data_IF_469607057248
#
_entry.id   IF_469607057248
#
_cell.length_a   1.000
_cell.length_b   1.000
_cell.length_c   1.000
_cell.angle_alpha   90.00
_cell.angle_beta   90.00
_cell.angle_gamma   90.00
#
_symmetry.space_group_name_H-M   'P 1'
#
loop_
_entity.id
_entity.type
_entity.pdbx_description
1 polymer ?
#
# COMPACT_ATOMS: atom_id res chain seq x y z
N UNK A 1 -20.40 -30.70 -37.04
CA UNK A 1 -20.65 -30.80 -35.89
C UNK A 1 -19.22 -29.81 -35.21
N UNK A 2 -19.63 -29.07 -34.92
CA UNK A 2 -18.57 -27.88 -34.44
C UNK A 2 -17.74 -28.13 -32.77
N UNK A 3 -16.40 -28.01 -32.64
CA UNK A 3 -15.92 -28.74 -31.18
C UNK A 3 -15.89 -27.17 -30.19
N UNK A 4 -15.76 -27.45 -29.10
CA UNK A 4 -15.35 -26.74 -27.81
C UNK A 4 -16.12 -26.48 -27.05
N UNK A 5 -16.35 -26.41 -25.48
CA UNK A 5 -14.60 -26.43 -25.20
C UNK A 5 -14.98 -26.01 -23.45
N UNK A 6 -14.71 -26.50 -22.68
CA UNK A 6 -14.50 -26.55 -21.21
C UNK A 6 -13.30 -25.43 -20.82
N UNK A 7 -12.52 -24.65 -20.37
CA UNK A 7 -11.86 -24.30 -19.45
C UNK A 7 -12.45 -23.05 -18.41
N UNK A 8 -13.92 -23.84 -17.91
CA UNK A 8 -14.60 -23.52 -16.58
C UNK A 8 -13.47 -23.37 -15.77
N UNK A 9 -12.07 -23.06 -15.54
CA UNK A 9 -11.42 -22.80 -14.13
C UNK A 9 -11.75 -21.45 -13.87
N UNK A 10 -12.77 -20.90 -12.64
CA UNK A 10 -12.70 -19.67 -12.57
C UNK A 10 -11.18 -18.92 -12.10
N UNK A 11 -10.98 -18.10 -12.76
CA UNK A 11 -9.51 -17.47 -12.71
C UNK A 11 -9.85 -16.88 -11.24
N UNK A 12 -8.93 -17.65 -10.22
CA UNK A 12 -8.58 -16.86 -8.69
C UNK A 12 -8.95 -15.58 -8.98
N UNK A 13 -10.00 -14.89 -8.26
CA UNK A 13 -10.31 -13.57 -7.95
C UNK A 13 -9.11 -13.25 -7.08
N UNK A 14 -7.71 -12.39 -7.41
CA UNK A 14 -6.84 -12.58 -6.32
C UNK A 14 -7.80 -11.28 -5.55
N UNK A 15 -7.43 -11.40 -4.14
CA UNK A 15 -8.25 -10.31 -3.14
C UNK A 15 -6.93 -9.12 -3.50
N UNK A 16 -7.55 -8.02 -3.51
CA UNK A 16 -6.84 -7.01 -3.75
C UNK A 16 -6.21 -6.17 -2.50
N UNK A 17 -6.88 -7.28 -1.28
CA UNK A 17 -6.90 -6.46 -0.45
C UNK A 17 -6.22 -7.00 0.91
N UNK A 18 -5.47 -6.51 1.83
CA UNK A 18 -4.83 -7.27 2.95
C UNK A 18 -6.43 -7.90 4.21
N UNK A 19 -5.64 -8.69 4.40
CA UNK A 19 -6.92 -9.18 5.22
C UNK A 19 -6.67 -8.84 6.38
N UNK A 20 -5.68 -8.37 7.22
CA UNK A 20 -5.58 -7.79 8.33
C UNK A 20 -6.20 -6.73 8.70
N UNK A 21 -5.13 -5.85 7.56
CA UNK A 21 -5.53 -4.35 7.80
C UNK A 21 -7.06 -4.04 6.54
N UNK A 22 -7.41 -4.43 5.72
CA UNK A 22 -8.08 -3.63 5.21
C UNK A 22 -8.26 -3.18 4.05
N UNK A 23 -6.42 -2.97 4.04
CA UNK A 23 -5.69 -1.75 2.78
C UNK A 23 -5.35 -2.54 1.78
N UNK A 24 -5.51 -1.78 0.36
CA UNK A 24 -4.24 -2.45 -0.43
C UNK A 24 -3.34 -2.96 -0.37
N UNK A 25 -3.29 -4.90 -0.40
CA UNK A 25 -2.12 -5.22 -0.22
C UNK A 25 -1.37 -5.33 -1.46
N UNK A 26 -0.04 -5.76 -1.17
CA UNK A 26 1.48 -5.79 -2.02
C UNK A 26 0.92 -5.41 -3.43
N UNK A 27 0.23 -6.44 -4.16
CA UNK A 27 -0.12 -6.24 -5.60
C UNK A 27 -0.73 -5.57 -5.98
N UNK A 28 -1.68 -4.93 -4.86
CA UNK A 28 -2.58 -3.73 -5.54
C UNK A 28 -2.12 -2.65 -5.27
N UNK A 29 -1.22 -2.31 -4.18
CA UNK A 29 -0.51 -0.94 -4.20
C UNK A 29 1.16 -0.78 -5.16
N UNK A 30 1.44 -1.77 -5.69
CA UNK A 30 2.27 -1.95 -6.60
C UNK A 30 1.61 -1.42 -8.02
N UNK A 31 0.43 -1.90 -8.53
CA UNK A 31 -0.37 -1.92 -9.93
C UNK A 31 -0.74 -0.68 -9.39
N UNK A 32 -0.96 0.55 -8.69
CA UNK A 32 -1.33 2.13 -8.22
C UNK A 32 -0.26 2.86 -8.50
N UNK A 33 1.09 2.22 -7.90
CA UNK A 33 2.33 2.83 -8.16
C UNK A 33 2.57 3.24 -9.77
N UNK A 34 2.03 1.45 -10.38
CA UNK A 34 2.52 1.36 -12.09
C UNK A 34 1.77 2.71 -12.86
N UNK A 35 0.24 2.46 -12.59
CA UNK A 35 -0.60 3.14 -13.61
C UNK A 35 -0.35 4.32 -12.65
N UNK A 36 0.27 5.07 -11.62
CA UNK A 36 0.48 6.35 -11.49
C UNK A 36 1.84 7.17 -11.88
N UNK A 37 2.61 6.34 -11.97
CA UNK A 37 4.16 6.01 -12.78
C UNK A 37 3.39 6.71 -14.11
N UNK A 38 2.88 5.98 -14.96
CA UNK A 38 2.31 5.46 -16.32
C UNK A 38 1.73 7.42 -16.36
N UNK A 39 0.65 7.78 -15.84
CA UNK A 39 -0.37 9.05 -15.91
C UNK A 39 0.80 10.22 -15.44
N UNK A 40 1.96 10.17 -14.79
CA UNK A 40 2.54 11.24 -14.56
C UNK A 40 3.79 11.33 -15.89
N UNK A 41 4.04 10.71 -16.61
CA UNK A 41 4.74 11.01 -17.97
C UNK A 41 3.79 11.86 -18.58
N UNK A 42 2.55 11.44 -18.91
CA UNK A 42 1.79 11.93 -19.70
C UNK A 42 1.39 13.56 -18.98
N UNK A 43 1.29 13.76 -17.58
CA UNK A 43 0.72 15.20 -17.66
C UNK A 43 1.25 15.93 -16.79
N UNK A 44 2.71 15.80 -16.15
CA UNK A 44 3.35 16.59 -15.56
C UNK A 44 3.18 16.91 -14.03
N UNK A 45 2.51 15.70 -13.75
CA UNK A 45 1.84 16.31 -11.98
C UNK A 45 3.00 14.93 -11.34
N UNK A 46 3.10 15.71 -10.02
CA UNK A 46 3.64 15.08 -8.89
C UNK A 46 3.10 13.99 -8.40
N UNK A 47 4.59 13.02 -8.26
CA UNK A 47 4.12 11.59 -7.54
C UNK A 47 4.85 11.50 -6.44
N UNK A 48 4.83 11.25 -5.03
CA UNK A 48 5.56 10.96 -4.02
C UNK A 48 5.57 10.08 -3.41
N UNK A 49 6.23 8.94 -3.32
CA UNK A 49 6.04 7.71 -2.86
C UNK A 49 7.39 7.66 -1.64
N UNK A 50 6.32 6.98 -0.66
CA UNK A 50 6.87 6.87 0.90
C UNK A 50 6.99 5.18 1.36
N UNK A 51 7.87 4.66 1.90
CA UNK A 51 8.21 3.62 2.48
C UNK A 51 8.11 3.55 3.80
N UNK A 52 7.22 3.08 4.57
CA UNK A 52 6.84 3.02 6.27
C UNK A 52 6.75 1.77 6.39
N UNK A 53 7.77 2.01 7.83
CA UNK A 53 8.61 0.45 8.57
C UNK A 53 8.35 0.87 10.10
N UNK A 54 7.26 -0.19 10.40
CA UNK A 54 7.70 -0.31 11.77
C UNK A 54 8.40 -0.94 12.81
N UNK A 55 9.16 0.73 13.05
CA UNK A 55 10.47 0.23 13.96
C UNK A 55 10.04 -0.96 15.49
N UNK A 56 10.97 -1.57 15.12
CA UNK A 56 10.97 -2.69 16.61
C UNK A 56 9.43 -4.04 16.52
N UNK A 57 8.67 -3.82 14.98
CA UNK A 57 7.67 -4.89 15.39
C UNK A 57 8.06 -6.43 15.98
N UNK A 58 9.28 -6.85 15.47
CA UNK A 58 9.90 -8.28 16.10
C UNK A 58 9.77 -7.83 17.28
N UNK A 59 10.07 -6.84 17.96
CA UNK A 59 10.33 -7.08 19.29
C UNK A 59 8.95 -7.01 20.22
N UNK A 60 8.39 -6.37 19.70
CA UNK A 60 6.76 -6.81 20.04
C UNK A 60 6.12 -7.96 19.98
N UNK A 61 6.39 -8.58 18.86
CA UNK A 61 5.74 -9.76 18.65
C UNK A 61 6.39 -11.02 19.60
N UNK A 62 7.71 -10.71 20.21
CA UNK A 62 8.58 -11.86 20.88
C UNK A 62 7.94 -11.33 22.47
N UNK A 63 7.90 -10.13 22.74
CA UNK A 63 7.29 -9.82 24.06
C UNK A 63 6.00 -9.95 23.88
N UNK A 64 5.04 -9.80 23.32
CA UNK A 64 3.59 -9.80 23.62
C UNK A 64 3.06 -10.70 22.82
N UNK A 65 3.71 -11.44 22.04
CA UNK A 65 2.78 -12.38 20.90
C UNK A 65 2.38 -11.98 19.45
N UNK A 66 1.82 -12.82 18.63
CA UNK A 66 1.77 -11.96 17.03
C UNK A 66 0.49 -11.15 17.10
N UNK A 67 -0.50 -11.91 18.05
CA UNK A 67 -1.65 -11.34 18.23
C UNK A 67 -1.63 -9.43 18.88
N UNK A 68 -0.97 -9.51 19.62
CA UNK A 68 -0.55 -8.28 19.50
C UNK A 68 0.46 -6.78 18.43
N UNK A 69 1.30 -7.86 17.59
CA UNK A 69 1.69 -7.46 16.46
C UNK A 69 0.25 -7.17 15.41
N UNK A 70 -0.77 -7.85 15.73
CA UNK A 70 -1.71 -7.41 14.36
C UNK A 70 -2.32 -6.74 15.11
N UNK A 71 -2.80 -6.25 16.05
CA UNK A 71 -3.47 -5.16 17.03
C UNK A 71 -2.63 -3.68 16.29
N UNK A 72 -1.34 -4.08 16.54
CA UNK A 72 -0.40 -2.47 16.46
C UNK A 72 -0.62 -2.49 14.70
N UNK A 73 -0.67 -3.59 13.92
CA UNK A 73 -0.78 -3.33 12.64
C UNK A 73 -2.11 -2.89 12.03
N UNK A 74 -2.79 -3.37 12.94
CA UNK A 74 -4.58 -2.93 12.85
C UNK A 74 -4.49 -1.32 13.21
N UNK A 75 -4.12 -1.13 14.23
CA UNK A 75 -4.07 0.46 14.66
C UNK A 75 -3.24 1.07 13.71
N UNK A 76 -2.25 1.17 13.35
CA UNK A 76 -1.31 1.78 12.38
C UNK A 76 -2.06 2.29 11.05
N UNK A 77 -2.84 0.91 10.25
CA UNK A 77 -3.53 1.36 9.02
C UNK A 77 -4.83 1.79 9.45
N UNK A 78 -5.13 1.91 10.31
CA UNK A 78 -6.37 3.12 11.00
C UNK A 78 -6.25 4.39 11.00
N UNK A 79 -4.77 4.73 11.97
CA UNK A 79 -4.34 5.89 12.24
C UNK A 79 -4.01 6.25 10.77
N UNK A 80 -3.53 5.63 9.77
CA UNK A 80 -2.95 6.14 8.96
C UNK A 80 -4.33 6.80 7.90
N UNK A 81 -5.19 5.77 7.52
CA UNK A 81 -6.74 6.01 7.03
C UNK A 81 -7.31 7.50 6.99
N UNK A 82 -7.17 7.57 8.38
CA UNK A 82 -7.66 9.05 9.06
C UNK A 82 -6.69 10.24 8.80
N UNK A 83 -5.63 10.19 8.64
CA UNK A 83 -5.15 11.15 8.31
C UNK A 83 -4.35 11.37 6.66
N UNK A 84 -4.31 10.15 6.33
CA UNK A 84 -4.62 9.96 4.52
C UNK A 84 -5.46 10.79 3.66
N UNK A 85 -4.85 11.52 2.86
CA UNK A 85 -6.10 12.18 2.35
C UNK A 85 -6.97 11.34 1.04
N UNK A 86 -8.06 11.27 0.84
CA UNK A 86 -9.30 10.82 -0.03
C UNK A 86 -7.84 9.96 -1.64
N UNK A 87 -7.48 11.21 -2.10
CA UNK A 87 -6.61 11.03 -3.27
C UNK A 87 -5.37 10.74 -3.13
N UNK A 88 -4.94 9.81 -1.82
CA UNK A 88 -3.50 9.17 -1.63
C UNK A 88 -3.50 7.70 -1.64
N UNK A 89 -2.84 6.94 -1.86
CA UNK A 89 -3.02 5.23 -1.74
C UNK A 89 -2.30 4.65 -0.50
N UNK A 90 -3.03 4.42 0.14
CA UNK A 90 -1.83 3.83 1.45
C UNK A 90 -2.29 2.00 0.86
N UNK A 91 -1.35 0.90 1.09
CA UNK A 91 -0.89 -0.19 0.80
C UNK A 91 0.21 -0.81 1.62
N UNK A 92 -0.58 -2.24 2.53
CA UNK A 92 0.33 -2.88 2.85
C UNK A 92 1.69 -3.79 1.98
N UNK A 93 2.84 -3.95 2.00
CA UNK A 93 3.56 -4.50 1.11
C UNK A 93 3.93 -5.71 1.67
N UNK A 94 3.98 -5.93 3.23
CA UNK A 94 4.66 -6.62 4.15
C UNK A 94 4.34 -7.23 5.33
N UNK A 95 4.75 -8.00 6.28
CA UNK A 95 4.88 -7.91 7.46
C UNK A 95 4.61 -6.41 8.57
N UNK A 96 5.40 -5.98 8.54
CA UNK A 96 5.25 -4.45 9.10
C UNK A 96 5.41 -2.83 8.17
N UNK A 97 5.83 -3.40 6.90
CA UNK A 97 5.92 -3.07 6.18
C UNK A 97 4.59 -2.42 5.15
N UNK A 98 4.69 -0.49 5.24
CA UNK A 98 3.45 0.23 3.88
C UNK A 98 3.93 0.95 2.93
N UNK A 99 3.10 0.89 1.95
CA UNK A 99 3.61 2.31 0.84
C UNK A 99 2.80 3.06 0.87
N UNK A 100 3.10 4.39 0.97
CA UNK A 100 2.26 5.45 0.86
C UNK A 100 2.24 6.02 -0.66
N UNK A 101 1.44 6.67 -1.64
CA UNK A 101 1.54 7.09 -2.66
C UNK A 101 0.69 8.75 -2.46
N UNK A 102 1.48 9.93 -2.47
CA UNK A 102 1.00 10.86 -2.41
C UNK A 102 0.68 11.80 -3.59
N UNK A 103 -0.29 12.23 -3.86
CA UNK A 103 -0.31 13.36 -5.45
C UNK A 103 -0.33 14.07 -4.89
N UNK A 104 1.13 15.24 -4.92
CA UNK A 104 0.67 16.45 -4.52
C UNK A 104 -0.09 17.42 -5.45
N UNK A 105 -0.59 18.60 -5.33
CA UNK A 105 -1.38 19.86 -6.02
C UNK A 105 -0.27 20.45 -6.98
N UNK A 106 1.25 19.79 -6.74
CA UNK A 106 2.26 20.66 -7.51
C UNK A 106 2.05 20.94 -8.80
N UNK A 107 1.88 21.70 -9.71
CA UNK A 107 2.14 21.53 -11.31
C UNK A 107 3.72 21.65 -11.31
N UNK A 108 4.28 20.87 -12.47
CA UNK A 108 5.48 20.95 -12.73
C UNK A 108 6.64 20.93 -11.94
N UNK A 109 6.78 20.07 -10.08
CA UNK A 109 7.66 19.96 -9.92
C UNK A 109 7.85 18.05 -9.47
N UNK A 110 9.07 17.83 -10.29
CA UNK A 110 8.97 15.93 -10.14
C UNK A 110 9.67 15.99 -8.40
N UNK A 111 8.89 15.47 -7.75
CA UNK A 111 9.82 15.45 -6.35
C UNK A 111 10.89 14.27 -6.47
N UNK A 112 12.14 14.00 -6.15
CA UNK A 112 12.94 13.02 -6.21
C UNK A 112 13.58 12.82 -4.74
N UNK A 113 12.68 11.55 -4.49
CA UNK A 113 12.82 10.83 -3.21
C UNK A 113 12.86 11.66 -1.79
N UNK A 114 11.97 11.52 -0.92
CA UNK A 114 11.38 12.07 0.21
C UNK A 114 11.95 11.07 1.30
N UNK A 115 12.63 11.17 2.02
CA UNK A 115 13.14 10.20 3.18
C UNK A 115 12.33 10.94 3.98
N UNK A 116 11.29 9.99 4.28
CA UNK A 116 10.26 10.70 5.78
C UNK A 116 10.55 10.06 7.20
N UNK A 117 11.14 11.17 7.93
CA UNK A 117 11.54 10.87 9.30
C UNK A 117 10.60 9.89 9.51
N UNK A 118 11.18 8.65 11.13
CA UNK A 118 10.06 7.83 11.23
C UNK A 118 9.15 9.15 12.23
N UNK A 119 7.77 8.85 12.18
CA UNK A 119 7.20 9.39 12.60
C UNK A 119 6.75 8.87 14.09
N UNK A 120 7.41 8.69 15.09
CA UNK A 120 7.30 8.05 16.67
C UNK A 120 5.65 8.83 16.70
N UNK A 121 4.87 7.37 16.89
CA UNK A 121 3.54 7.97 17.56
C UNK A 121 3.82 7.34 18.92
#
# INVERSE_FOLDING_TARGET
MPRGGDPCVPALKASQTDQLTGLPNCRQILGLLDEALAANEDTGSGLCVAVIDIDHFKAINDAHGHEAGDAVLEHFARSCREKVRAQDDLGRTGGEEFLLLIFPRLRGHRVSSFSARPVRV
#
